data_IF_221879843839
#
_entry.id   IF_221879843839
#
_cell.length_a   1.000
_cell.length_b   1.000
_cell.length_c   1.000
_cell.angle_alpha   90.00
_cell.angle_beta   90.00
_cell.angle_gamma   90.00
#
_symmetry.space_group_name_H-M   'P 1'
#
loop_
_entity.id
_entity.type
_entity.pdbx_description
1 polymer ?
#
# COMPACT_ATOMS: atom_id res chain seq x y z
N UNK A 1 -5.26 -3.98 5.67
CA UNK A 1 -4.41 -4.28 7.06
C UNK A 1 -3.57 -3.25 7.24
N UNK A 2 -3.22 -2.77 8.67
CA UNK A 2 -2.43 -1.87 8.68
C UNK A 2 -0.80 -2.61 9.70
N UNK A 3 0.08 -1.82 8.39
CA UNK A 3 1.39 -2.39 8.66
C UNK A 3 1.73 -1.54 10.15
N UNK A 4 2.75 -2.09 11.09
CA UNK A 4 3.37 -1.51 12.12
C UNK A 4 4.68 -0.46 11.67
N UNK A 5 5.16 -0.08 12.33
CA UNK A 5 6.54 0.30 11.96
C UNK A 5 7.50 0.14 10.94
N UNK A 6 7.70 -1.66 12.21
CA UNK A 6 9.10 -1.85 11.58
C UNK A 6 8.89 -2.98 10.54
N UNK A 7 7.19 -3.22 9.99
CA UNK A 7 6.53 -3.80 8.76
C UNK A 7 6.75 -2.24 7.38
N UNK A 8 6.03 -1.50 8.09
CA UNK A 8 6.02 -0.78 7.12
C UNK A 8 7.84 0.04 6.33
N UNK A 9 8.56 0.32 7.71
CA UNK A 9 10.16 0.27 6.95
C UNK A 9 10.52 -0.88 6.67
N UNK A 10 10.51 -2.40 6.75
CA UNK A 10 10.79 -3.30 6.01
C UNK A 10 9.98 -2.91 4.42
N UNK A 11 8.46 -2.90 4.51
CA UNK A 11 8.15 -2.60 3.26
C UNK A 11 8.77 -1.56 2.17
N UNK A 12 9.15 -0.38 2.61
CA UNK A 12 9.72 0.88 1.97
C UNK A 12 10.93 0.20 1.57
N UNK A 13 11.61 -0.39 1.98
CA UNK A 13 13.06 -0.79 1.87
C UNK A 13 12.91 -2.19 0.55
N UNK A 14 11.83 -2.56 0.45
CA UNK A 14 11.39 -3.58 -0.71
C UNK A 14 10.57 -3.14 -1.65
N UNK A 15 10.16 -1.98 -1.97
CA UNK A 15 9.14 -1.59 -2.46
C UNK A 15 9.50 -0.46 -2.68
N UNK A 16 9.86 0.36 -3.80
CA UNK A 16 10.15 2.17 -3.70
C UNK A 16 8.83 2.48 -4.27
N UNK A 17 8.00 3.02 -2.82
CA UNK A 17 7.05 4.10 -2.53
C UNK A 17 6.95 4.24 -1.51
N UNK A 18 6.28 5.26 -1.06
CA UNK A 18 5.75 6.56 0.11
C UNK A 18 4.99 6.22 0.77
N UNK A 19 4.69 5.69 2.55
CA UNK A 19 3.77 5.05 3.05
C UNK A 19 2.67 6.58 3.42
N UNK A 20 1.59 6.77 2.92
CA UNK A 20 0.55 7.92 3.14
C UNK A 20 0.45 7.97 5.16
N UNK A 21 0.51 9.19 5.60
CA UNK A 21 0.75 9.03 6.89
C UNK A 21 -0.58 8.89 7.28
N UNK A 22 -1.03 8.20 8.86
CA UNK A 22 -2.70 7.81 8.97
C UNK A 22 -3.27 9.57 9.23
N UNK A 23 -2.60 10.45 9.82
CA UNK A 23 -3.17 11.08 9.86
C UNK A 23 -3.08 12.19 9.07
N UNK A 24 -3.10 12.46 7.50
CA UNK A 24 -3.38 12.65 6.46
C UNK A 24 -4.97 12.71 6.24
N UNK A 25 -5.21 13.93 5.75
CA UNK A 25 -6.78 13.94 5.24
C UNK A 25 -7.21 13.09 4.41
N UNK A 26 -6.52 12.82 3.36
CA UNK A 26 -6.95 12.14 2.65
C UNK A 26 -7.40 10.34 2.97
N UNK A 27 -6.35 10.04 4.17
CA UNK A 27 -6.51 8.68 4.19
C UNK A 27 -7.75 8.15 4.79
N UNK A 28 -8.40 9.10 5.64
CA UNK A 28 -9.82 9.12 5.97
C UNK A 28 -10.61 8.72 4.55
N UNK A 29 -10.46 9.78 3.82
CA UNK A 29 -11.42 9.10 2.97
C UNK A 29 -11.49 7.96 1.91
N UNK A 30 -10.09 7.33 1.84
CA UNK A 30 -8.92 6.15 1.17
C UNK A 30 -9.70 5.36 2.15
N UNK A 31 -9.98 5.04 3.59
CA UNK A 31 -10.40 4.15 4.55
C UNK A 31 -11.96 3.76 4.42
N UNK A 32 -12.88 5.44 3.82
CA UNK A 32 -14.15 4.93 3.61
C UNK A 32 -14.54 3.95 2.57
N UNK A 33 -13.41 4.16 1.17
CA UNK A 33 -13.75 3.80 0.42
C UNK A 33 -13.10 2.19 -0.07
N UNK A 34 -11.80 1.91 0.25
CA UNK A 34 -10.93 0.64 0.41
C UNK A 34 -11.27 -0.05 1.91
N UNK A 35 -11.43 0.58 3.23
CA UNK A 35 -11.78 0.06 4.53
C UNK A 35 -10.09 0.28 4.74
N UNK A 36 -9.72 -0.09 6.20
CA UNK A 36 -8.63 -0.10 7.30
C UNK A 36 -7.27 -0.37 6.11
N UNK A 37 -6.45 0.32 5.68
CA UNK A 37 -4.99 -0.08 4.91
C UNK A 37 -3.79 1.22 5.26
N UNK A 38 -2.59 0.19 5.20
CA UNK A 38 -2.01 1.35 4.83
C UNK A 38 -1.78 1.30 3.17
N UNK A 39 -1.49 2.46 2.95
CA UNK A 39 -1.42 3.12 1.48
C UNK A 39 -0.25 3.94 1.06
N UNK A 40 0.36 2.86 0.00
CA UNK A 40 1.72 3.64 -0.44
C UNK A 40 0.97 3.85 -1.44
N UNK A 41 2.32 5.08 -2.18
CA UNK A 41 2.21 6.10 -3.32
C UNK A 41 3.46 5.50 -3.85
N UNK A 42 3.59 5.21 -5.10
CA UNK A 42 4.96 4.81 -6.15
C UNK A 42 4.43 5.60 -7.15
N UNK A 43 5.38 4.84 -8.14
CA UNK A 43 5.59 5.78 -9.36
C UNK A 43 4.11 5.41 -10.35
N UNK A 44 3.54 4.00 -10.02
CA UNK A 44 2.57 3.77 -10.71
C UNK A 44 1.25 4.24 -10.10
N UNK A 45 0.75 4.39 -8.81
CA UNK A 45 0.07 5.01 -8.31
C UNK A 45 -0.18 4.98 -6.77
N UNK A 46 -1.53 4.54 -6.35
CA UNK A 46 -2.10 4.19 -5.27
C UNK A 46 -2.16 2.87 -4.59
N UNK A 47 -0.99 2.46 -3.87
CA UNK A 47 -0.96 1.12 -3.57
C UNK A 47 -1.77 0.66 -2.00
N UNK A 48 -1.74 -0.26 -1.71
CA UNK A 48 -2.09 -1.12 -0.38
C UNK A 48 -1.18 -2.26 -0.47
N UNK A 49 -1.00 -2.57 0.95
CA UNK A 49 -0.55 -4.33 1.37
C UNK A 49 -1.44 -5.02 1.91
N UNK A 50 -1.32 -6.25 0.97
CA UNK A 50 -2.38 -7.50 1.51
C UNK A 50 -1.55 -8.71 1.75
N UNK A 51 -2.15 -9.39 3.33
CA UNK A 51 -1.08 -10.64 3.81
C UNK A 51 -1.78 -11.49 2.64
N UNK A 52 -0.53 -12.39 1.89
CA UNK A 52 -0.43 -13.09 1.25
C UNK A 52 -1.21 -14.70 1.79
N UNK A 53 -0.64 -14.87 2.98
CA UNK A 53 -0.63 -16.33 4.12
C UNK A 53 -1.18 -15.69 5.09
N UNK A 54 -1.91 -16.97 5.91
CA UNK A 54 -2.70 -16.51 7.06
C UNK A 54 -1.74 -16.18 8.35
N UNK A 55 -0.05 -16.89 8.05
CA UNK A 55 0.72 -16.22 9.06
C UNK A 55 1.32 -14.69 8.36
N UNK A 56 1.15 -14.15 8.04
CA UNK A 56 1.71 -12.62 8.21
C UNK A 56 3.23 -12.84 8.06
N UNK A 57 3.81 -13.70 7.52
CA UNK A 57 4.96 -13.33 7.01
C UNK A 57 5.43 -12.84 5.83
N UNK A 58 4.53 -12.56 5.00
CA UNK A 58 4.80 -12.17 3.81
C UNK A 58 3.20 -11.15 3.36
N UNK A 59 3.49 -10.45 2.66
CA UNK A 59 2.43 -9.96 2.09
C UNK A 59 3.00 -9.56 0.45
N UNK A 60 1.53 -8.94 -0.01
CA UNK A 60 1.45 -8.48 -1.48
C UNK A 60 1.35 -6.99 -1.62
N UNK A 61 1.61 -6.62 -2.65
CA UNK A 61 0.87 -5.08 -2.78
C UNK A 61 -0.08 -5.10 -4.07
N UNK A 62 -1.13 -4.41 -3.49
CA UNK A 62 -2.80 -4.31 -4.59
C UNK A 62 -2.48 -3.19 -5.06
N UNK A 63 -2.51 -2.78 -6.04
CA UNK A 63 -2.40 -1.47 -6.87
C UNK A 63 -4.12 -1.26 -6.81
N UNK A 64 -4.69 -0.03 -6.28
CA UNK A 64 -6.04 0.34 -6.10
C UNK A 64 -6.20 1.64 -6.87
N UNK A 65 -5.12 2.42 -7.46
CA UNK A 65 -5.71 3.61 -8.35
C UNK A 65 -4.11 3.81 -9.22
N UNK A 66 -4.11 3.90 -10.36
CA UNK A 66 -3.25 5.22 -11.23
C UNK A 66 -3.50 6.36 -11.26
N UNK A 67 -2.01 6.93 -11.60
CA UNK A 67 -2.32 8.58 -12.00
C UNK A 67 -2.56 8.43 -13.12
N UNK A 68 -3.71 9.77 -13.35
CA UNK A 68 -4.22 10.10 -14.12
C UNK A 68 -3.41 10.60 -15.41
N UNK A 69 -2.64 11.25 -14.98
CA UNK A 69 -1.55 12.18 -15.63
C UNK A 69 -0.13 11.93 -15.39
N UNK A 70 0.47 12.42 -16.13
CA UNK A 70 2.11 12.83 -16.09
C UNK A 70 2.94 13.19 -14.95
N UNK A 71 1.66 14.34 -14.59
CA UNK A 71 2.15 15.19 -13.69
C UNK A 71 1.79 14.74 -12.38
N UNK A 72 1.16 13.15 -12.06
CA UNK A 72 0.80 12.59 -11.09
C UNK A 72 -0.33 13.76 -10.24
N UNK A 73 -0.80 14.81 -10.95
CA UNK A 73 -1.76 15.42 -10.16
C UNK A 73 -3.22 14.61 -9.69
N UNK A 74 -3.94 13.98 -10.30
CA UNK A 74 -4.93 12.66 -9.86
C UNK A 74 -4.83 11.57 -9.97
N UNK A 75 -5.29 10.77 -8.76
CA UNK A 75 -5.46 9.63 -9.16
C UNK A 75 -7.13 8.52 -9.79
N UNK A 76 -6.83 7.71 -10.42
CA UNK A 76 -7.57 7.66 -11.16
C UNK A 76 -8.09 6.07 -10.52
N UNK A 77 -9.23 5.78 -9.69
CA UNK A 77 -9.38 4.48 -9.26
C UNK A 77 -10.18 3.22 -10.05
N UNK A 78 -9.58 2.29 -9.83
CA UNK A 78 -9.84 1.37 -10.21
C UNK A 78 -10.10 -0.01 -9.69
N UNK A 79 -9.98 -1.17 -9.96
CA UNK A 79 -10.75 -2.51 -9.54
C UNK A 79 -9.41 -2.94 -8.61
N UNK A 80 -9.41 -3.61 -7.29
CA UNK A 80 -7.84 -3.92 -7.25
C UNK A 80 -7.49 -5.07 -7.85
N UNK A 81 -6.10 -4.24 -8.23
CA UNK A 81 -5.22 -5.24 -9.09
C UNK A 81 -3.81 -5.52 -8.21
N UNK A 82 -3.80 -6.75 -8.34
CA UNK A 82 -2.65 -7.75 -7.48
C UNK A 82 -1.36 -7.73 -8.50
N UNK A 83 -0.56 -7.41 -8.08
CA UNK A 83 0.99 -6.54 -8.20
C UNK A 83 1.84 -8.36 -8.21
N UNK A 84 2.86 -8.39 -8.70
CA UNK A 84 3.51 -9.70 -9.04
C UNK A 84 4.36 -9.32 -7.81
N UNK A 85 4.37 -8.01 -7.04
CA UNK A 85 5.42 -7.50 -5.74
C UNK A 85 5.21 -8.19 -4.38
N UNK A 86 5.62 -9.15 -3.74
CA UNK A 86 5.51 -9.54 -2.79
C UNK A 86 6.82 -9.20 -1.85
N UNK A 87 6.32 -8.89 -0.71
CA UNK A 87 6.96 -8.23 0.27
C UNK A 87 7.39 -9.10 1.57
N UNK A 88 7.85 -9.35 2.49
CA UNK A 88 8.66 -9.58 3.40
C UNK A 88 8.43 -8.96 4.59
N UNK A 89 7.10 -9.40 5.35
CA UNK A 89 6.69 -8.72 6.65
C UNK A 89 7.96 -8.51 7.82
N UNK A 90 8.35 -10.25 7.42
CA UNK A 90 9.24 -10.65 8.92
C UNK A 90 8.77 -10.79 10.05
N UNK A 91 8.47 -12.42 10.54
CA UNK A 91 8.18 -13.13 11.78
C UNK A 91 9.35 -12.21 12.58
N UNK A 92 8.91 -11.72 14.05
CA UNK A 92 9.75 -11.69 14.91
C UNK A 92 10.70 -12.47 15.50
N UNK A 93 11.83 -12.44 15.65
CA UNK A 93 12.83 -13.12 15.97
C UNK A 93 13.56 -12.93 17.51
#
# INVERSE_FOLDING_TARGET
>A
MKLNSAQLERTLNQFEAQAIPDDHPLVRKLNDLFGEHTFLLDIHGLNIVEPVETAGESARIVNLANWSDEARSGLEVHEPETTDVVIKLGLKH
#
